data_IF_657695485743
#
_entry.id   IF_657695485743
#
_cell.length_a   1.000
_cell.length_b   1.000
_cell.length_c   1.000
_cell.angle_alpha   90.00
_cell.angle_beta   90.00
_cell.angle_gamma   90.00
#
_symmetry.space_group_name_H-M   'P 1'
#
loop_
_entity.id
_entity.type
_entity.pdbx_description
1 polymer ?
#
# COMPACT_ATOMS: atom_id res chain seq x y z
N UNK A 1 -8.36 34.47 10.09
CA UNK A 1 -7.43 33.03 9.73
C UNK A 1 -8.23 32.39 8.86
N UNK A 2 -7.15 32.38 7.49
CA UNK A 2 -8.34 31.70 6.35
C UNK A 2 -8.31 30.55 6.51
N UNK A 3 -10.02 29.96 6.16
CA UNK A 3 -10.28 28.78 5.75
C UNK A 3 -9.41 27.93 4.91
N UNK A 4 -8.96 26.37 5.63
CA UNK A 4 -7.78 25.55 4.86
C UNK A 4 -8.95 24.59 4.38
N UNK A 5 -9.50 24.53 3.33
CA UNK A 5 -10.65 23.21 2.94
C UNK A 5 -9.38 21.76 3.12
N UNK A 6 -10.67 20.69 3.87
CA UNK A 6 -9.80 19.21 4.20
C UNK A 6 -9.48 19.01 2.65
N UNK A 7 -8.59 18.02 2.64
CA UNK A 7 -7.99 16.65 2.06
C UNK A 7 -9.32 16.04 1.73
N UNK A 8 -8.99 15.12 0.65
CA UNK A 8 -10.48 14.35 0.55
C UNK A 8 -9.84 13.07 -0.31
N UNK A 9 -10.98 12.16 -0.36
CA UNK A 9 -10.64 10.70 -1.14
C UNK A 9 -11.52 10.64 -1.93
N UNK A 10 -10.56 10.24 -3.33
CA UNK A 10 -11.84 9.22 -4.15
C UNK A 10 -11.36 8.54 -4.14
N UNK A 11 -12.55 7.33 -4.43
CA UNK A 11 -12.15 5.45 -4.14
C UNK A 11 -12.67 5.05 -5.71
N UNK A 12 -11.86 5.00 -6.33
CA UNK A 12 -12.05 3.96 -7.36
C UNK A 12 -12.13 2.73 -7.26
N UNK A 13 -13.45 1.77 -6.70
CA UNK A 13 -13.54 0.40 -6.01
C UNK A 13 -13.16 -0.63 -7.50
N UNK A 14 -13.81 -0.05 -8.37
CA UNK A 14 -13.28 -0.72 -9.99
C UNK A 14 -11.77 -1.10 -10.35
N UNK A 15 -10.99 -0.12 -9.90
CA UNK A 15 -9.54 0.23 -10.40
C UNK A 15 -8.72 -0.42 -8.76
N UNK A 16 -9.37 -0.60 -8.05
CA UNK A 16 -8.44 -1.45 -6.85
C UNK A 16 -7.91 0.45 -6.70
N UNK A 17 -8.18 1.22 -6.50
CA UNK A 17 -7.68 2.86 -6.16
C UNK A 17 -8.07 3.85 -5.15
N UNK A 18 -7.88 3.86 -3.96
CA UNK A 18 -8.01 5.17 -3.21
C UNK A 18 -6.80 6.70 -3.77
N UNK A 19 -7.45 7.70 -3.90
CA UNK A 19 -6.64 8.50 -4.31
C UNK A 19 -7.02 10.51 -3.46
N UNK A 20 -6.18 10.35 -2.45
CA UNK A 20 -5.74 11.53 -1.83
C UNK A 20 -5.82 12.77 -2.69
N UNK A 21 -6.68 13.49 -2.33
CA UNK A 21 -6.74 15.15 -3.32
C UNK A 21 -6.47 16.05 -1.89
N UNK A 22 -5.36 17.00 -2.30
CA UNK A 22 -5.22 18.23 -1.17
C UNK A 22 -6.35 19.25 -1.61
N UNK A 23 -6.93 19.52 -0.17
CA UNK A 23 -8.37 20.03 -0.35
C UNK A 23 -8.29 21.31 -1.18
N UNK A 24 -6.81 22.27 -1.06
CA UNK A 24 -6.57 23.86 -1.08
C UNK A 24 -6.17 23.78 -2.59
N UNK A 25 -5.33 22.61 -2.98
CA UNK A 25 -4.69 22.72 -4.71
C UNK A 25 -5.44 21.98 -5.65
N UNK A 26 -6.19 21.02 -5.05
CA UNK A 26 -6.38 20.24 -5.65
C UNK A 26 -5.67 18.84 -6.31
N UNK A 27 -4.25 18.84 -5.81
CA UNK A 27 -3.48 17.83 -6.26
C UNK A 27 -3.38 16.55 -5.61
N UNK A 28 -2.91 15.66 -6.32
CA UNK A 28 -3.04 14.34 -5.81
C UNK A 28 -1.67 14.26 -4.66
N UNK A 29 -2.45 13.81 -3.12
CA UNK A 29 -0.59 13.53 -2.26
C UNK A 29 -0.43 12.11 -2.26
N UNK A 30 -1.70 11.22 -2.48
CA UNK A 30 -1.42 9.71 -2.33
C UNK A 30 -2.28 8.64 -3.03
N UNK A 31 -1.56 7.90 -3.54
CA UNK A 31 -2.68 6.53 -3.90
C UNK A 31 -2.74 5.32 -2.93
N UNK A 32 -3.67 4.76 -2.97
CA UNK A 32 -3.43 3.61 -2.09
C UNK A 32 -4.10 2.31 -3.25
N UNK A 33 -3.32 1.26 -3.35
CA UNK A 33 -3.51 0.28 -4.53
C UNK A 33 -3.66 -1.13 -3.78
N UNK A 34 -5.08 -1.71 -4.41
CA UNK A 34 -5.42 -2.91 -3.38
C UNK A 34 -5.18 -4.11 -4.45
N UNK A 35 -4.40 -5.18 -3.43
CA UNK A 35 -4.58 -6.32 -4.55
C UNK A 35 -5.66 -7.34 -4.42
N UNK A 36 -6.47 -6.74 -4.11
CA UNK A 36 -8.14 -7.80 -3.97
C UNK A 36 -7.64 -9.07 -3.36
N UNK A 37 -6.79 -9.11 -2.34
CA UNK A 37 -6.26 -11.06 -1.54
C UNK A 37 -7.85 -11.24 -1.02
N UNK A 38 -8.18 -12.67 -1.08
CA UNK A 38 -9.11 -13.16 -0.31
C UNK A 38 -9.20 -13.07 1.15
N UNK A 39 -8.01 -13.15 1.59
CA UNK A 39 -7.14 -13.07 3.17
C UNK A 39 -7.68 -11.75 3.36
N UNK A 40 -8.25 -11.00 3.08
CA UNK A 40 -8.28 -9.18 3.59
C UNK A 40 -9.42 -8.92 3.91
N UNK A 41 -9.97 -7.92 4.90
CA UNK A 41 -11.07 -7.06 5.14
C UNK A 41 -11.78 -6.44 3.99
N UNK A 42 -11.17 -6.30 2.75
CA UNK A 42 -11.42 -5.66 2.11
C UNK A 42 -11.57 -6.28 0.75
N UNK A 43 -11.66 -7.53 1.02
CA UNK A 43 -11.97 -8.65 -0.03
C UNK A 43 -13.52 -8.27 -0.75
N UNK A 44 -13.53 -8.54 -1.93
CA UNK A 44 -14.63 -8.35 -2.70
C UNK A 44 -15.63 -6.39 -2.67
N UNK A 45 -14.72 -5.39 -1.61
CA UNK A 45 -15.34 -4.62 -1.59
C UNK A 45 -14.08 -3.75 -2.77
N UNK A 46 -13.28 -3.84 -3.49
CA UNK A 46 -12.47 -3.52 -4.40
C UNK A 46 -11.83 -4.72 -5.05
N UNK A 47 -12.11 -4.12 -6.64
CA UNK A 47 -11.23 -4.86 -7.71
C UNK A 47 -9.80 -4.71 -7.41
N UNK A 48 -9.07 -5.88 -8.22
CA UNK A 48 -7.45 -5.77 -8.10
C UNK A 48 -7.02 -4.65 -9.14
N UNK A 49 -5.99 -3.55 -8.22
CA UNK A 49 -5.16 -2.83 -9.27
C UNK A 49 -4.36 -3.60 -9.81
N UNK A 50 -3.93 -3.50 -11.14
CA UNK A 50 -3.22 -4.38 -11.79
C UNK A 50 -1.79 -3.30 -11.43
N UNK A 51 -1.00 -2.91 -10.65
CA UNK A 51 0.13 -1.96 -10.61
C UNK A 51 0.97 -2.23 -11.04
N UNK A 52 2.10 -1.56 -11.99
CA UNK A 52 3.37 -1.68 -11.47
C UNK A 52 4.25 -0.32 -11.11
N UNK A 53 5.20 -0.52 -10.28
CA UNK A 53 5.78 0.16 -9.43
C UNK A 53 7.42 0.45 -9.94
N UNK A 54 7.55 1.23 -10.41
CA UNK A 54 9.26 1.28 -10.94
C UNK A 54 9.98 1.33 -9.53
N UNK A 55 10.96 1.42 -9.09
CA UNK A 55 11.74 1.08 -8.16
C UNK A 55 13.10 1.46 -8.20
N UNK A 56 14.34 2.12 -7.36
CA UNK A 56 15.55 1.71 -7.76
C UNK A 56 16.28 0.81 -6.60
N UNK A 57 16.18 -0.71 -7.11
CA UNK A 57 16.80 -1.41 -6.30
C UNK A 57 17.87 -1.20 -5.33
N UNK A 58 18.53 -1.57 -3.99
CA UNK A 58 19.85 -1.11 -3.56
C UNK A 58 21.31 -1.57 -4.39
N UNK A 59 21.11 -2.15 -5.33
CA UNK A 59 22.41 -2.63 -6.11
C UNK A 59 21.70 -2.52 -7.58
N UNK A 60 22.39 -1.00 -7.96
CA UNK A 60 22.34 -1.02 -9.77
C UNK A 60 23.12 -2.12 -10.39
N UNK A 61 23.91 -2.58 -10.53
CA UNK A 61 24.81 -3.45 -10.87
C UNK A 61 23.95 -4.60 -11.22
N UNK A 62 22.95 -5.26 -10.24
CA UNK A 62 22.16 -6.88 -10.47
C UNK A 62 21.14 -6.58 -11.62
N UNK A 63 20.66 -5.55 -12.63
CA UNK A 63 20.05 -5.58 -13.97
C UNK A 63 19.12 -5.76 -13.85
N UNK A 64 18.13 -7.12 -12.43
CA UNK A 64 17.22 -7.81 -13.07
C UNK A 64 16.02 -7.74 -12.64
N UNK A 65 15.49 -6.82 -11.38
CA UNK A 65 14.16 -6.20 -11.69
C UNK A 65 14.45 -4.87 -10.59
N UNK A 66 13.36 -4.14 -11.43
CA UNK A 66 13.01 -2.91 -10.76
C UNK A 66 11.77 -2.38 -10.72
N UNK A 67 10.82 -3.75 -10.45
CA UNK A 67 9.77 -3.38 -10.85
C UNK A 67 8.94 -4.21 -9.60
N UNK A 68 7.76 -3.73 -8.85
CA UNK A 68 7.12 -4.24 -7.95
C UNK A 68 5.54 -4.20 -8.36
N UNK A 69 4.69 -5.10 -8.67
CA UNK A 69 3.76 -5.43 -9.06
C UNK A 69 2.73 -6.15 -8.25
N UNK A 70 1.47 -5.92 -8.56
CA UNK A 70 0.26 -6.90 -8.00
C UNK A 70 0.62 -7.84 -7.48
N UNK A 71 1.88 -9.04 -8.06
CA UNK A 71 2.21 -10.29 -8.29
C UNK A 71 3.20 -10.37 -7.42
N UNK A 72 3.49 -9.36 -6.97
CA UNK A 72 4.94 -9.44 -5.32
C UNK A 72 4.63 -9.97 -4.43
N UNK A 73 5.24 -10.44 -3.68
CA UNK A 73 4.83 -10.89 -2.82
C UNK A 73 5.66 -10.31 -1.59
N UNK A 74 5.92 -10.46 0.10
CA UNK A 74 6.95 -9.28 0.57
C UNK A 74 8.09 -9.97 0.74
N UNK A 75 8.63 -11.35 0.04
CA UNK A 75 10.39 -11.65 -0.15
C UNK A 75 10.65 -10.71 -1.73
N UNK A 76 9.57 -10.66 -2.75
CA UNK A 76 10.15 -9.78 -3.53
C UNK A 76 10.63 -8.28 -2.91
N UNK A 77 9.54 -7.86 -2.70
CA UNK A 77 10.00 -6.19 -1.67
C UNK A 77 11.42 -6.22 -1.37
N UNK A 78 11.28 -7.24 -0.36
CA UNK A 78 12.76 -7.12 0.62
C UNK A 78 14.13 -7.77 -0.10
N UNK A 79 13.38 -8.49 -0.79
CA UNK A 79 14.96 -8.14 -2.02
C UNK A 79 15.28 -7.75 -2.74
N UNK A 80 13.82 -6.43 -3.18
CA UNK A 80 14.58 -5.48 -4.13
C UNK A 80 15.08 -3.94 -3.50
N UNK A 81 14.15 -3.86 -2.49
CA UNK A 81 14.42 -2.66 -1.08
C UNK A 81 15.29 -2.60 -0.35
N UNK A 82 15.39 -4.21 0.46
CA UNK A 82 16.40 -4.18 1.61
C UNK A 82 14.95 -4.07 3.18
N UNK A 83 15.93 -3.75 3.81
CA UNK A 83 14.51 -4.13 4.95
C UNK A 83 13.61 -2.58 5.31
N UNK A 84 13.08 -2.71 6.20
CA UNK A 84 11.97 -1.23 5.89
C UNK A 84 12.63 -0.02 6.58
N UNK A 85 12.28 1.07 6.63
CA UNK A 85 12.09 2.40 7.32
C UNK A 85 11.60 1.90 8.81
N UNK A 86 12.35 1.66 9.37
CA UNK A 86 11.98 1.73 11.19
C UNK A 86 11.51 0.41 11.39
N UNK A 87 10.47 0.47 12.28
CA UNK A 87 9.97 -0.73 13.22
C UNK A 87 8.73 -0.90 12.01
N UNK A 88 8.42 -1.84 11.81
CA UNK A 88 7.00 -2.23 11.13
C UNK A 88 5.70 -1.92 11.99
N UNK A 89 4.54 -1.40 11.60
CA UNK A 89 3.22 -0.96 12.19
C UNK A 89 2.81 -1.93 12.70
N UNK A 90 1.94 -2.81 13.42
CA UNK A 90 1.46 -4.12 13.15
C UNK A 90 -0.48 -3.09 13.33
N UNK A 91 -1.61 -3.50 12.38
CA UNK A 91 -2.91 -3.25 12.48
C UNK A 91 -3.45 -4.51 13.06
N UNK A 92 -3.95 -4.81 14.71
CA UNK A 92 -4.89 -5.82 14.83
C UNK A 92 -6.34 -5.51 14.76
N UNK A 93 -7.29 -5.67 14.21
CA UNK A 93 -8.50 -5.63 13.94
C UNK A 93 -9.36 -6.67 14.46
N UNK A 94 -8.44 -7.91 14.88
CA UNK A 94 -9.35 -8.89 15.46
C UNK A 94 -10.18 -8.51 16.61
N UNK A 95 -9.34 -7.88 17.30
CA UNK A 95 -10.23 -7.13 18.72
C UNK A 95 -12.01 -6.93 18.45
N UNK A 96 -12.35 -6.66 17.36
CA UNK A 96 -13.63 -6.39 17.20
C UNK A 96 -14.44 -7.40 16.51
N UNK A 97 -14.10 -9.18 16.40
CA UNK A 97 -14.27 -10.47 16.24
C UNK A 97 -15.59 -10.40 15.06
N UNK A 98 -15.66 -9.23 14.29
CA UNK A 98 -16.48 -9.17 13.26
C UNK A 98 -15.93 -8.16 11.99
N UNK A 99 -14.48 -8.07 12.24
CA UNK A 99 -14.05 -7.52 11.35
C UNK A 99 -12.78 -8.00 10.34
N UNK A 100 -12.22 -8.92 10.90
CA UNK A 100 -11.09 -9.34 10.58
C UNK A 100 -10.74 -10.82 10.68
N UNK A 101 -11.10 -12.03 9.94
CA UNK A 101 -10.89 -12.87 10.33
C UNK A 101 -9.68 -13.69 10.05
N UNK A 102 -9.13 -13.00 9.39
CA UNK A 102 -7.87 -13.19 8.58
C UNK A 102 -5.93 -13.26 9.32
N UNK A 103 -6.38 -12.40 11.11
CA UNK A 103 -5.19 -11.66 11.26
C UNK A 103 -4.63 -10.36 11.28
N UNK A 104 -3.73 -10.09 12.12
CA UNK A 104 -3.15 -8.58 11.55
C UNK A 104 -2.79 -8.52 10.50
N UNK A 105 -2.48 -6.57 9.90
CA UNK A 105 -1.71 -6.68 9.07
C UNK A 105 -0.35 -5.95 9.65
N UNK A 106 0.92 -5.85 9.09
CA UNK A 106 1.71 -4.97 8.95
C UNK A 106 2.13 -4.00 8.44
N UNK A 107 2.83 -2.82 8.58
CA UNK A 107 2.95 -2.08 7.39
C UNK A 107 4.55 -1.40 7.58
N UNK A 108 5.18 -1.79 6.34
CA UNK A 108 6.19 -1.38 6.14
C UNK A 108 6.62 -0.13 5.55
N UNK A 109 7.13 1.10 5.98
CA UNK A 109 7.53 2.05 5.38
C UNK A 109 8.80 1.73 4.11
N UNK A 110 8.96 2.58 2.88
CA UNK A 110 10.07 2.64 2.47
C UNK A 110 10.09 4.31 2.13
N UNK A 111 11.24 4.62 1.73
CA UNK A 111 11.08 6.31 0.62
C UNK A 111 9.88 6.02 -0.11
N UNK A 112 8.58 7.02 0.29
CA UNK A 112 8.03 7.48 -0.81
C UNK A 112 6.83 6.50 -0.61
N UNK A 113 7.20 5.28 0.31
CA UNK A 113 6.25 3.89 0.27
C UNK A 113 5.82 3.43 1.08
N UNK A 114 4.48 2.50 1.57
CA UNK A 114 4.34 2.08 2.42
C UNK A 114 3.49 0.52 2.13
N UNK A 115 3.98 -0.42 2.40
CA UNK A 115 3.48 -1.75 2.37
C UNK A 115 2.88 -2.51 3.26
N UNK A 116 1.42 -2.80 3.39
CA UNK A 116 0.95 -3.42 3.90
C UNK A 116 0.83 -5.01 3.37
N UNK A 117 1.07 -5.56 4.46
CA UNK A 117 1.44 -7.09 3.90
C UNK A 117 1.01 -7.91 5.38
N UNK A 118 -0.22 -8.90 4.84
CA UNK A 118 -1.01 -9.61 5.61
C UNK A 118 -0.22 -10.89 6.42
N UNK A 119 -0.60 -11.73 7.78
CA UNK A 119 -0.19 -12.34 8.15
C UNK A 119 0.92 -13.99 7.21
N UNK A 120 0.28 -13.78 6.11
CA UNK A 120 0.82 -14.73 4.84
C UNK A 120 1.93 -14.42 4.38
N UNK A 121 2.59 -13.00 4.32
CA UNK A 121 3.22 -12.57 3.81
C UNK A 121 3.14 -11.53 2.64
N UNK A 122 1.80 -11.84 2.24
CA UNK A 122 1.32 -11.51 0.90
C UNK A 122 1.02 -9.64 1.04
N UNK A 123 1.00 -9.01 0.00
CA UNK A 123 0.98 -7.48 -0.31
C UNK A 123 -0.47 -7.58 -0.46
N UNK A 124 -1.17 -6.66 0.64
CA UNK A 124 -2.46 -6.57 0.62
C UNK A 124 -2.87 -4.92 -0.14
N UNK A 125 -2.32 -4.20 0.19
CA UNK A 125 -1.77 -3.00 -0.47
C UNK A 125 -0.64 -2.07 -0.69
N UNK A 126 -0.52 -1.30 -1.14
CA UNK A 126 0.51 -0.62 -1.53
C UNK A 126 0.44 1.22 -1.14
N UNK A 127 0.65 2.24 -0.66
CA UNK A 127 0.41 3.17 -0.32
C UNK A 127 1.47 4.05 -1.08
N UNK A 128 1.33 4.97 -1.98
CA UNK A 128 2.32 5.66 -2.86
C UNK A 128 1.97 7.22 -2.24
N UNK A 129 3.07 7.78 -1.90
CA UNK A 129 3.16 9.33 -1.63
C UNK A 129 4.55 10.02 -2.26
N UNK A 130 4.15 11.34 -1.97
CA UNK A 130 5.27 12.71 -2.02
C UNK A 130 5.26 12.95 -1.11
N UNK A 131 6.53 13.55 -0.53
CA UNK A 131 7.07 14.04 0.58
C UNK A 131 6.57 15.46 0.28
#
# INVERSE_FOLDING_TARGET
GKFRPNDYFYNYFRLGVDILIDGEKHDVKKFVLHTNLPSHPLFSKYDRCNFQVQVQGENPERGLDTVINFKSDWKDVTRLLGEPIGKPVVLDLSADHTQNPFGPSSFCGYQNMIFEITNGYKIASVCLFKE
#
